data_IF_085735491494
#
_entry.id   IF_085735491494
#
_cell.length_a   1.000
_cell.length_b   1.000
_cell.length_c   1.000
_cell.angle_alpha   90.00
_cell.angle_beta   90.00
_cell.angle_gamma   90.00
#
_symmetry.space_group_name_H-M   'P 1'
#
loop_
_entity.id
_entity.type
_entity.pdbx_description
1 polymer ?
#
# COMPACT_ATOMS: atom_id res chain seq x y z
N UNK A 1 0.89 -12.61 -18.34
CA UNK A 1 0.46 -11.65 -18.94
C UNK A 1 -0.39 -10.80 -17.82
N UNK A 2 -0.14 -9.66 -17.77
CA UNK A 2 0.58 -8.57 -16.75
C UNK A 2 -1.16 -7.62 -17.21
N UNK A 3 -1.64 -7.47 -15.96
CA UNK A 3 -2.58 -6.32 -15.74
C UNK A 3 -2.18 -4.94 -15.60
N UNK A 4 -2.49 -3.94 -16.80
CA UNK A 4 -2.40 -2.65 -16.13
C UNK A 4 -3.14 -2.27 -14.80
N UNK A 5 -2.30 -1.31 -14.13
CA UNK A 5 -2.98 -0.66 -13.29
C UNK A 5 -3.21 0.41 -13.08
N UNK A 6 -4.34 1.16 -11.94
CA UNK A 6 -4.88 2.31 -11.14
C UNK A 6 -4.09 1.95 -9.89
N UNK A 7 -3.57 3.47 -9.63
CA UNK A 7 -3.07 3.46 -8.29
C UNK A 7 -3.72 5.16 -7.85
N UNK A 8 -3.82 4.80 -6.51
CA UNK A 8 -4.70 6.36 -6.20
C UNK A 8 -4.07 6.19 -4.35
N UNK A 9 -3.84 7.44 -3.35
CA UNK A 9 -3.83 7.58 -2.34
C UNK A 9 -5.44 7.87 -1.66
N UNK A 10 -5.87 7.17 -0.72
CA UNK A 10 -6.63 7.14 -0.61
C UNK A 10 -7.13 7.42 0.44
N UNK A 11 -8.17 8.03 1.36
CA UNK A 11 -7.93 8.55 2.76
C UNK A 11 -9.53 7.68 3.50
N UNK A 12 -9.13 7.07 4.55
CA UNK A 12 -10.50 6.05 4.98
C UNK A 12 -10.70 6.23 6.52
N UNK A 13 -11.64 6.23 7.36
CA UNK A 13 -11.87 6.13 8.44
C UNK A 13 -11.21 4.68 9.34
N UNK A 14 -10.58 5.10 10.41
CA UNK A 14 -9.98 3.84 11.39
C UNK A 14 -10.37 4.63 12.70
N UNK A 15 -11.72 4.05 13.37
CA UNK A 15 -12.07 5.07 14.76
C UNK A 15 -12.17 6.08 14.75
N UNK A 16 -12.02 6.90 15.30
CA UNK A 16 -12.12 8.07 15.33
C UNK A 16 -10.66 8.98 14.05
N UNK A 17 -9.86 8.48 13.72
CA UNK A 17 -8.89 9.08 13.04
C UNK A 17 -8.83 8.91 11.36
N UNK A 18 -8.31 9.51 10.81
CA UNK A 18 -8.20 9.66 9.37
C UNK A 18 -6.60 9.02 9.32
N UNK A 19 -6.61 7.92 8.45
CA UNK A 19 -5.36 7.08 8.03
C UNK A 19 -5.75 7.20 6.31
N UNK A 20 -4.44 7.52 5.93
CA UNK A 20 -4.44 6.79 4.42
C UNK A 20 -3.67 5.62 4.00
N UNK A 21 -3.97 5.25 2.73
CA UNK A 21 -3.43 3.85 2.08
C UNK A 21 -3.41 4.44 0.40
N UNK A 22 -2.10 3.40 0.19
CA UNK A 22 -2.49 3.03 -1.41
C UNK A 22 -2.61 2.36 -1.68
N UNK A 23 -3.40 2.55 -2.61
CA UNK A 23 -4.67 1.54 -2.85
C UNK A 23 -4.47 1.72 -4.92
N UNK A 24 -3.74 0.35 -5.04
CA UNK A 24 -3.16 -0.45 -6.62
C UNK A 24 -4.42 -1.18 -7.10
N UNK A 25 -5.02 -0.91 -8.31
CA UNK A 25 -5.99 -2.43 -8.72
C UNK A 25 -5.61 -2.76 -10.41
N UNK A 26 -6.34 -3.96 -10.36
CA UNK A 26 -5.94 -4.08 -11.89
C UNK A 26 -7.13 -3.76 -12.63
N UNK A 27 -6.85 -2.90 -13.59
CA UNK A 27 -7.92 -2.77 -15.14
C UNK A 27 -8.45 -3.80 -15.53
N UNK A 28 -9.81 -3.83 -15.53
CA UNK A 28 -10.68 -4.75 -16.22
C UNK A 28 -11.91 -5.09 -15.67
N UNK A 29 -12.95 -5.91 -16.01
CA UNK A 29 -13.73 -5.91 -15.92
C UNK A 29 -14.08 -6.82 -14.82
N UNK A 30 -14.73 -7.39 -13.57
CA UNK A 30 -15.20 -8.24 -13.41
C UNK A 30 -14.43 -8.04 -11.39
N UNK A 31 -14.53 -8.86 -10.96
CA UNK A 31 -14.37 -9.16 -9.41
C UNK A 31 -12.63 -9.31 -8.98
N UNK A 32 -12.17 -8.49 -8.72
CA UNK A 32 -10.74 -9.24 -8.10
C UNK A 32 -10.64 -9.36 -7.05
N UNK A 33 -9.31 -10.19 -6.49
CA UNK A 33 -9.22 -10.85 -4.91
C UNK A 33 -8.43 -9.58 -4.61
N UNK A 34 -9.27 -8.90 -3.30
CA UNK A 34 -8.09 -8.25 -2.38
C UNK A 34 -7.45 -8.75 -1.68
N UNK A 35 -5.91 -7.60 -1.10
CA UNK A 35 -5.08 -8.37 -0.36
C UNK A 35 -4.73 -6.56 0.18
N UNK A 36 -4.45 -7.15 1.54
CA UNK A 36 -3.70 -5.71 2.64
C UNK A 36 -2.57 -5.52 2.78
N UNK A 37 -1.93 -5.21 2.71
CA UNK A 37 -0.45 -4.70 2.26
C UNK A 37 -0.23 -4.39 3.89
N UNK A 38 0.67 -4.76 4.72
CA UNK A 38 1.14 -4.14 6.17
C UNK A 38 2.77 -3.96 5.35
N UNK A 39 3.29 -2.56 5.96
CA UNK A 39 4.51 -2.18 5.74
C UNK A 39 5.13 -2.67 6.82
N UNK A 40 6.81 -2.75 6.64
CA UNK A 40 7.72 -2.84 8.07
C UNK A 40 7.75 -1.76 8.68
N UNK A 41 8.62 -2.13 9.59
CA UNK A 41 9.23 -0.14 10.65
C UNK A 41 9.72 0.52 9.80
N UNK A 42 10.07 0.70 8.64
CA UNK A 42 10.18 1.56 7.48
C UNK A 42 8.87 2.59 7.51
N UNK A 43 7.95 2.40 7.09
CA UNK A 43 6.56 3.20 6.78
C UNK A 43 6.41 2.71 5.46
N UNK A 44 5.41 3.03 4.91
CA UNK A 44 4.50 3.26 3.47
C UNK A 44 6.01 3.95 2.55
N UNK A 45 6.83 2.96 2.44
CA UNK A 45 7.73 3.75 1.54
C UNK A 45 7.58 2.91 -0.34
N UNK A 46 8.65 3.45 -1.26
CA UNK A 46 8.75 3.44 -2.16
C UNK A 46 8.60 2.00 -2.54
N UNK A 47 9.42 0.91 -2.04
CA UNK A 47 9.87 -0.68 -2.21
C UNK A 47 8.31 -1.38 -1.64
N UNK A 48 7.53 -0.55 -0.10
CA UNK A 48 5.85 -1.65 -0.58
C UNK A 48 5.52 -1.30 -1.20
N UNK A 49 5.19 0.39 -1.53
CA UNK A 49 4.49 0.51 -3.01
C UNK A 49 4.84 -0.22 -3.94
N UNK A 50 5.70 -0.59 -4.25
CA UNK A 50 6.17 -1.30 -5.31
C UNK A 50 6.25 -3.00 -5.36
N UNK A 51 5.90 -3.43 -4.49
CA UNK A 51 5.41 -4.37 -4.05
C UNK A 51 3.88 -4.87 -4.29
N UNK A 52 3.03 -3.59 -3.69
CA UNK A 52 1.59 -3.82 -3.90
C UNK A 52 1.56 -3.33 -5.22
N UNK A 53 2.22 -2.56 -6.11
CA UNK A 53 1.99 -2.86 -7.52
C UNK A 53 2.25 -4.03 -8.14
N UNK A 54 3.57 -4.79 -7.67
CA UNK A 54 3.80 -6.07 -8.70
C UNK A 54 2.41 -6.92 -8.29
N UNK A 55 1.42 -7.09 -7.15
CA UNK A 55 0.30 -7.53 -6.64
C UNK A 55 -0.62 -7.48 -7.73
N UNK A 56 -0.84 -6.61 -7.52
CA UNK A 56 -1.93 -5.72 -8.69
C UNK A 56 -1.64 -6.29 -9.98
N UNK A 57 -0.38 -6.19 -10.82
CA UNK A 57 -0.12 -6.63 -12.27
C UNK A 57 -0.67 -8.36 -12.32
N UNK A 58 -0.40 -8.68 -11.01
CA UNK A 58 -0.64 -10.16 -11.05
C UNK A 58 -2.24 -10.62 -10.14
N UNK A 59 -3.20 -9.44 -10.69
CA UNK A 59 -4.69 -9.33 -10.48
C UNK A 59 -5.15 -9.04 -8.97
N UNK A 60 -4.82 -8.77 -8.18
CA UNK A 60 -5.33 -8.86 -7.29
C UNK A 60 -5.55 -7.16 -7.06
N UNK A 61 -6.40 -6.68 -6.22
CA UNK A 61 -6.71 -5.18 -5.36
C UNK A 61 -5.48 -5.30 -4.25
N UNK A 62 -4.52 -4.25 -4.06
CA UNK A 62 -3.57 -4.55 -3.14
C UNK A 62 -3.94 -3.45 -2.38
N UNK A 63 -4.34 -3.25 -1.26
CA UNK A 63 -4.67 -1.90 -0.10
C UNK A 63 -3.15 -1.83 0.78
N UNK A 64 -2.16 -1.20 0.61
CA UNK A 64 -0.90 -0.79 1.28
C UNK A 64 -1.50 0.07 2.02
N UNK A 65 -1.88 0.02 3.27
CA UNK A 65 -2.07 1.12 4.65
C UNK A 65 -1.25 2.05 5.06
N UNK A 66 -0.94 2.65 5.41
CA UNK A 66 0.04 3.43 6.22
C UNK A 66 -0.15 4.24 7.80
N UNK A 67 0.28 2.73 8.04
CA UNK A 67 -0.16 2.88 10.04
C UNK A 67 0.52 3.55 10.59
N UNK A 68 1.82 4.51 9.78
CA UNK A 68 2.76 5.45 10.42
C UNK A 68 2.26 7.04 9.87
N UNK A 69 1.10 6.96 9.34
CA UNK A 69 0.63 8.52 8.70
C UNK A 69 1.35 9.30 8.10
N UNK A 70 2.22 9.14 7.30
CA UNK A 70 3.20 9.23 6.28
C UNK A 70 4.49 9.40 6.63
N UNK A 71 4.52 9.14 8.19
CA UNK A 71 5.86 8.86 8.16
C UNK A 71 6.85 7.76 7.88
N UNK A 72 7.71 8.01 7.21
CA UNK A 72 8.89 6.59 6.68
C UNK A 72 9.92 7.29 6.78
N UNK A 73 10.56 6.18 7.57
CA UNK A 73 11.98 6.40 8.22
C UNK A 73 13.29 5.76 6.89
N UNK A 74 13.87 6.61 6.60
CA UNK A 74 15.54 6.15 5.88
C UNK A 74 16.49 6.53 6.34
N UNK A 75 16.54 6.29 7.86
CA UNK A 75 17.71 6.25 8.46
C UNK A 75 17.88 5.10 9.30
N UNK A 76 18.79 4.02 8.72
CA UNK A 76 19.39 2.58 10.09
C UNK A 76 19.46 3.08 11.24
N UNK A 77 20.15 4.05 11.81
CA UNK A 77 20.30 4.50 12.79
C UNK A 77 19.28 4.54 14.03
N UNK A 78 18.29 4.71 13.57
CA UNK A 78 17.02 5.10 14.29
C UNK A 78 16.60 3.74 15.33
N UNK A 79 17.39 2.65 15.22
CA UNK A 79 17.05 1.16 15.92
C UNK A 79 17.70 0.39 16.97
N UNK A 80 18.39 1.55 17.59
CA UNK A 80 19.15 1.15 18.96
C UNK A 80 18.97 2.28 19.92
N UNK A 81 17.79 2.21 20.51
CA UNK A 81 18.12 2.80 22.28
C UNK A 81 16.95 1.64 22.84
#
# INVERSE_FOLDING_TARGET
>A
MRYEIDTRKIDFKSGRDTVQAYLTTPQGKGTFPGLVVIHEWWGLNDWVRSQADALAREGYVAFAVDLYRGRVTTDPMEAHE
#
